data_IF_812120132068
#
_entry.id   IF_812120132068
#
_cell.length_a   1.000
_cell.length_b   1.000
_cell.length_c   1.000
_cell.angle_alpha   90.00
_cell.angle_beta   90.00
_cell.angle_gamma   90.00
#
_symmetry.space_group_name_H-M   'P 1'
#
loop_
_entity.id
_entity.type
_entity.pdbx_description
1 polymer ?
2 non-polymer ?
3 non-polymer ?
4 water ?
#
# COMPACT_ATOMS: atom_id res chain seq x y z
N UNK A 1 11.84 -12.42 9.33
CA UNK A 1 11.30 -13.51 8.46
C UNK A 1 11.71 -13.26 7.02
N UNK A 2 11.52 -14.26 6.16
CA UNK A 2 11.88 -14.12 4.75
C UNK A 2 11.05 -13.04 4.06
N UNK A 3 11.72 -12.27 3.21
CA UNK A 3 11.09 -11.19 2.47
C UNK A 3 9.86 -11.67 1.71
N UNK A 4 9.98 -12.81 1.04
CA UNK A 4 8.86 -13.36 0.29
C UNK A 4 7.68 -13.65 1.21
N UNK A 5 7.97 -14.07 2.44
CA UNK A 5 6.91 -14.36 3.40
C UNK A 5 6.16 -13.10 3.83
N UNK A 6 6.89 -12.08 4.27
CA UNK A 6 6.25 -10.85 4.73
C UNK A 6 5.54 -10.11 3.60
N UNK A 7 6.11 -10.17 2.41
CA UNK A 7 5.51 -9.51 1.25
C UNK A 7 4.15 -10.14 0.97
N UNK A 8 4.08 -11.47 1.07
CA UNK A 8 2.82 -12.15 0.82
C UNK A 8 1.82 -11.86 1.94
N UNK A 9 2.33 -11.61 3.14
CA UNK A 9 1.47 -11.25 4.27
C UNK A 9 0.89 -9.86 3.96
N UNK A 10 1.72 -9.00 3.37
CA UNK A 10 1.29 -7.66 2.99
C UNK A 10 0.19 -7.78 1.93
N UNK A 11 0.30 -8.80 1.07
CA UNK A 11 -0.71 -9.02 0.04
C UNK A 11 -2.03 -9.47 0.64
N UNK A 12 -1.98 -10.28 1.69
CA UNK A 12 -3.21 -10.72 2.33
C UNK A 12 -3.84 -9.50 3.00
N UNK A 13 -3.00 -8.68 3.63
CA UNK A 13 -3.48 -7.48 4.30
C UNK A 13 -4.17 -6.55 3.32
N UNK A 14 -3.64 -6.45 2.10
CA UNK A 14 -4.20 -5.57 1.08
C UNK A 14 -5.63 -5.92 0.68
N UNK A 15 -6.00 -7.19 0.85
CA UNK A 15 -7.35 -7.63 0.48
C UNK A 15 -8.45 -7.00 1.33
N UNK A 16 -8.07 -6.39 2.45
CA UNK A 16 -9.04 -5.74 3.33
C UNK A 16 -9.42 -4.36 2.79
N UNK A 17 -8.66 -3.86 1.81
CA UNK A 17 -8.93 -2.54 1.23
C UNK A 17 -10.24 -2.46 0.45
N UNK A 18 -10.94 -1.34 0.59
CA UNK A 18 -12.19 -1.11 -0.12
C UNK A 18 -11.98 -0.18 -1.31
N UNK A 19 -10.73 0.09 -1.67
CA UNK A 19 -10.44 0.97 -2.79
C UNK A 19 -10.74 0.25 -4.10
N UNK A 20 -11.36 0.97 -5.04
CA UNK A 20 -11.72 0.40 -6.33
C UNK A 20 -10.63 0.53 -7.39
N UNK A 21 -9.55 1.24 -7.05
CA UNK A 21 -8.46 1.43 -8.01
C UNK A 21 -7.31 0.47 -7.78
N UNK A 22 -6.75 0.49 -6.58
CA UNK A 22 -5.64 -0.38 -6.19
C UNK A 22 -5.83 -0.90 -4.77
N UNK A 23 -5.37 -2.12 -4.52
CA UNK A 23 -5.43 -2.71 -3.18
C UNK A 23 -3.99 -2.71 -2.73
N UNK A 24 -3.69 -1.99 -1.66
CA UNK A 24 -2.31 -1.92 -1.18
C UNK A 24 -2.21 -2.40 0.25
N UNK A 25 -1.12 -3.10 0.56
CA UNK A 25 -0.91 -3.60 1.90
C UNK A 25 0.49 -3.29 2.36
N UNK A 26 0.62 -2.88 3.62
CA UNK A 26 1.93 -2.56 4.18
C UNK A 26 2.09 -3.25 5.53
N UNK A 27 3.30 -3.75 5.77
CA UNK A 27 3.63 -4.44 7.00
C UNK A 27 4.91 -3.86 7.60
N UNK A 28 4.89 -3.58 8.90
CA UNK A 28 6.09 -3.08 9.55
C UNK A 28 6.63 -4.22 10.41
N UNK A 29 7.88 -4.58 10.16
CA UNK A 29 8.52 -5.66 10.88
C UNK A 29 9.70 -5.14 11.68
N UNK A 30 9.79 -5.57 12.93
CA UNK A 30 10.88 -5.17 13.81
C UNK A 30 11.49 -6.44 14.39
N UNK A 31 12.80 -6.59 14.21
CA UNK A 31 13.51 -7.76 14.70
C UNK A 31 12.83 -9.08 14.34
N UNK A 32 12.30 -9.15 13.13
CA UNK A 32 11.67 -10.39 12.68
C UNK A 32 10.20 -10.60 12.99
N UNK A 33 9.56 -9.70 13.73
CA UNK A 33 8.14 -9.83 14.06
C UNK A 33 7.35 -8.65 13.54
N UNK A 34 6.09 -8.88 13.19
CA UNK A 34 5.25 -7.82 12.68
C UNK A 34 4.71 -7.01 13.86
N UNK A 35 4.95 -5.70 13.82
CA UNK A 35 4.50 -4.82 14.89
C UNK A 35 3.44 -3.83 14.43
N UNK A 36 3.17 -3.81 13.13
CA UNK A 36 2.12 -2.95 12.59
C UNK A 36 1.77 -3.37 11.17
N UNK A 37 0.54 -3.05 10.76
CA UNK A 37 0.07 -3.38 9.42
C UNK A 37 -0.87 -2.29 8.97
N UNK A 38 -1.09 -2.21 7.67
CA UNK A 38 -1.98 -1.20 7.13
C UNK A 38 -2.38 -1.46 5.70
N UNK A 39 -3.51 -0.89 5.31
CA UNK A 39 -3.99 -1.00 3.94
C UNK A 39 -4.64 0.34 3.62
N UNK A 40 -4.75 0.66 2.33
CA UNK A 40 -5.33 1.93 1.93
C UNK A 40 -6.85 1.97 2.11
N UNK A 41 -7.34 3.05 2.71
CA UNK A 41 -8.77 3.17 2.92
C UNK A 41 -9.11 4.49 3.56
N UNK A 42 -10.41 4.75 3.67
CA UNK A 42 -10.92 5.98 4.26
C UNK A 42 -10.81 5.94 5.79
N UNK A 43 -10.93 7.10 6.45
CA UNK A 43 -10.84 7.17 7.91
C UNK A 43 -12.20 6.76 8.48
N UNK A 44 -12.36 6.89 9.79
CA UNK A 44 -13.62 6.55 10.44
C UNK A 44 -14.67 7.60 10.07
N UNK A 45 -15.93 7.17 9.97
CA UNK A 45 -17.00 8.09 9.63
C UNK A 45 -16.93 8.55 8.19
N UNK A 46 -15.99 7.98 7.44
CA UNK A 46 -15.85 8.34 6.04
C UNK A 46 -16.33 7.22 5.14
N UNK A 47 -17.05 7.57 4.08
CA UNK A 47 -17.56 6.55 3.17
C UNK A 47 -16.40 5.81 2.50
N UNK A 48 -16.53 4.50 2.36
CA UNK A 48 -15.49 3.70 1.72
C UNK A 48 -15.45 3.98 0.22
N UNK A 49 -14.26 3.86 -0.36
CA UNK A 49 -14.05 4.12 -1.78
C UNK A 49 -15.02 3.37 -2.70
N UNK A 50 -15.08 2.04 -2.56
CA UNK A 50 -15.96 1.24 -3.41
C UNK A 50 -17.41 1.73 -3.37
N UNK A 51 -17.89 2.12 -2.19
CA UNK A 51 -19.26 2.60 -2.05
C UNK A 51 -19.47 3.95 -2.70
N UNK A 52 -18.45 4.80 -2.63
CA UNK A 52 -18.55 6.12 -3.22
C UNK A 52 -18.48 5.99 -4.75
N UNK A 53 -17.64 5.08 -5.23
CA UNK A 53 -17.50 4.86 -6.67
C UNK A 53 -18.83 4.34 -7.23
N UNK A 54 -19.54 3.55 -6.42
CA UNK A 54 -20.82 3.00 -6.84
C UNK A 54 -21.82 4.13 -7.05
N UNK A 55 -21.93 5.03 -6.07
CA UNK A 55 -22.85 6.17 -6.16
C UNK A 55 -22.53 7.08 -7.33
N UNK A 56 -21.24 7.22 -7.63
CA UNK A 56 -20.79 8.09 -8.71
C UNK A 56 -20.82 7.46 -10.09
N UNK A 57 -21.05 6.16 -10.16
CA UNK A 57 -21.09 5.49 -11.45
C UNK A 57 -19.72 5.34 -12.11
N UNK A 58 -18.68 5.20 -11.30
CA UNK A 58 -17.32 5.04 -11.84
C UNK A 58 -17.01 3.60 -12.21
N UNK A 59 -17.81 2.67 -11.72
CA UNK A 59 -17.56 1.25 -11.96
C UNK A 59 -18.21 0.57 -13.16
N UNK A 60 -17.59 -0.54 -13.56
CA UNK A 60 -18.03 -1.38 -14.66
C UNK A 60 -17.98 -2.84 -14.18
N UNK A 61 -19.07 -3.58 -14.40
CA UNK A 61 -19.17 -4.97 -13.96
C UNK A 61 -18.28 -5.96 -14.71
N UNK A 62 -17.91 -7.04 -14.03
CA UNK A 62 -17.05 -8.11 -14.56
C UNK A 62 -16.17 -7.65 -15.71
N UNK A 83 -16.77 -8.32 -8.58
CA UNK A 83 -16.24 -8.26 -9.93
C UNK A 83 -16.55 -6.91 -10.60
N UNK A 84 -16.14 -5.83 -9.95
CA UNK A 84 -16.33 -4.48 -10.48
C UNK A 84 -14.95 -3.87 -10.68
N UNK A 85 -14.77 -3.13 -11.77
CA UNK A 85 -13.50 -2.49 -12.04
C UNK A 85 -13.73 -1.00 -12.20
N UNK A 86 -12.71 -0.21 -11.88
CA UNK A 86 -12.78 1.24 -12.01
C UNK A 86 -12.58 1.59 -13.48
N UNK A 87 -13.56 2.27 -14.06
CA UNK A 87 -13.49 2.65 -15.47
C UNK A 87 -12.31 3.60 -15.71
N UNK A 88 -11.57 3.37 -16.79
CA UNK A 88 -10.43 4.21 -17.13
C UNK A 88 -10.82 5.68 -17.23
N UNK A 89 -12.03 5.93 -17.73
CA UNK A 89 -12.50 7.29 -17.90
C UNK A 89 -12.83 7.97 -16.58
N UNK A 90 -12.85 7.19 -15.50
CA UNK A 90 -13.16 7.75 -14.20
C UNK A 90 -12.00 7.68 -13.21
N UNK A 91 -10.87 7.13 -13.63
CA UNK A 91 -9.74 7.02 -12.72
C UNK A 91 -9.26 8.38 -12.25
N UNK A 92 -9.36 9.37 -13.12
CA UNK A 92 -8.95 10.72 -12.78
C UNK A 92 -9.83 11.27 -11.65
N UNK A 93 -11.13 11.03 -11.75
CA UNK A 93 -12.06 11.50 -10.73
C UNK A 93 -11.79 10.73 -9.43
N UNK A 94 -11.34 9.49 -9.56
CA UNK A 94 -11.04 8.70 -8.38
C UNK A 94 -9.78 9.22 -7.69
N UNK A 95 -8.74 9.51 -8.47
CA UNK A 95 -7.49 10.02 -7.90
C UNK A 95 -7.71 11.30 -7.11
N UNK A 96 -8.52 12.21 -7.65
CA UNK A 96 -8.81 13.48 -6.98
C UNK A 96 -9.51 13.24 -5.65
N UNK A 97 -10.51 12.36 -5.66
CA UNK A 97 -11.25 12.05 -4.44
C UNK A 97 -10.36 11.31 -3.44
N UNK A 98 -9.63 10.32 -3.93
CA UNK A 98 -8.74 9.51 -3.10
C UNK A 98 -7.66 10.34 -2.41
N UNK A 99 -7.05 11.27 -3.15
CA UNK A 99 -5.99 12.12 -2.60
C UNK A 99 -6.43 12.77 -1.29
N UNK A 100 -7.68 13.20 -1.22
CA UNK A 100 -8.14 13.83 0.01
C UNK A 100 -9.04 12.99 0.92
N UNK A 101 -9.23 11.72 0.59
CA UNK A 101 -10.08 10.88 1.42
C UNK A 101 -9.49 9.54 1.87
N UNK A 102 -8.59 8.97 1.08
CA UNK A 102 -8.02 7.68 1.45
C UNK A 102 -6.58 7.75 1.95
N UNK A 103 -6.36 7.16 3.12
CA UNK A 103 -5.04 7.10 3.72
C UNK A 103 -4.35 5.95 3.01
N UNK A 104 -3.10 6.14 2.62
CA UNK A 104 -2.39 5.07 1.94
C UNK A 104 -1.93 4.00 2.93
N UNK A 105 -1.74 2.78 2.42
CA UNK A 105 -1.32 1.64 3.23
C UNK A 105 -0.12 1.94 4.13
N UNK A 106 0.95 2.46 3.54
CA UNK A 106 2.17 2.77 4.29
C UNK A 106 1.92 3.71 5.46
N UNK A 107 1.17 4.77 5.20
CA UNK A 107 0.88 5.74 6.23
C UNK A 107 -0.03 5.13 7.30
N UNK A 108 -0.97 4.28 6.90
CA UNK A 108 -1.85 3.67 7.89
C UNK A 108 -1.05 2.79 8.85
N UNK A 109 -0.05 2.08 8.33
CA UNK A 109 0.78 1.23 9.17
C UNK A 109 1.55 2.09 10.18
N UNK A 110 2.05 3.23 9.71
CA UNK A 110 2.80 4.15 10.56
C UNK A 110 1.87 4.88 11.54
N UNK A 111 0.68 5.25 11.07
CA UNK A 111 -0.29 5.94 11.92
C UNK A 111 -0.70 5.07 13.11
N UNK A 112 -0.92 3.78 12.88
CA UNK A 112 -1.30 2.91 13.97
C UNK A 112 -0.20 2.82 15.02
N UNK A 113 1.05 2.85 14.58
CA UNK A 113 2.17 2.79 15.52
C UNK A 113 2.18 4.03 16.41
N UNK A 114 1.86 5.18 15.84
CA UNK A 114 1.82 6.43 16.60
C UNK A 114 0.64 6.45 17.54
N UNK A 115 -0.48 5.92 17.08
CA UNK A 115 -1.68 5.90 17.89
C UNK A 115 -1.59 4.85 19.01
N UNK A 116 -0.96 3.73 18.70
CA UNK A 116 -0.82 2.65 19.67
C UNK A 116 0.40 2.81 20.57
N UNK A 117 1.39 3.58 20.12
CA UNK A 117 2.58 3.77 20.93
C UNK A 117 3.66 2.72 20.70
N UNK A 118 3.76 2.24 19.47
CA UNK A 118 4.76 1.23 19.14
C UNK A 118 5.89 1.85 18.32
N UNK A 119 7.10 1.83 18.87
CA UNK A 119 8.24 2.40 18.18
C UNK A 119 8.63 1.61 16.93
N UNK A 120 8.73 2.30 15.80
CA UNK A 120 9.11 1.63 14.56
C UNK A 120 10.53 2.00 14.15
N UNK A 121 11.24 2.67 15.05
CA UNK A 121 12.63 3.06 14.80
C UNK A 121 13.46 1.82 14.45
N UNK A 122 14.17 1.89 13.32
CA UNK A 122 15.00 0.78 12.88
C UNK A 122 14.24 -0.37 12.24
N UNK A 123 12.93 -0.25 12.15
CA UNK A 123 12.14 -1.33 11.58
C UNK A 123 12.21 -1.40 10.06
N UNK A 124 11.64 -2.47 9.52
CA UNK A 124 11.60 -2.69 8.07
C UNK A 124 10.15 -2.63 7.60
N UNK A 125 9.89 -1.93 6.50
CA UNK A 125 8.54 -1.88 5.97
C UNK A 125 8.40 -2.67 4.69
N UNK A 126 7.37 -3.50 4.62
CA UNK A 126 7.08 -4.29 3.43
C UNK A 126 5.78 -3.74 2.87
N UNK A 127 5.77 -3.42 1.58
CA UNK A 127 4.57 -2.88 0.96
C UNK A 127 4.40 -3.51 -0.41
N UNK A 128 3.17 -3.91 -0.72
CA UNK A 128 2.87 -4.55 -1.99
C UNK A 128 3.25 -3.67 -3.18
N UNK A 129 2.96 -2.38 -3.07
CA UNK A 129 3.23 -1.43 -4.14
C UNK A 129 4.28 -0.37 -3.76
N UNK A 130 5.09 0.04 -4.73
CA UNK A 130 6.12 1.05 -4.49
C UNK A 130 5.42 2.34 -4.05
N UNK A 131 5.85 2.92 -2.92
CA UNK A 131 5.23 4.15 -2.42
C UNK A 131 5.26 5.38 -3.31
N UNK A 132 4.18 6.15 -3.23
CA UNK A 132 4.04 7.39 -3.98
C UNK A 132 4.93 8.41 -3.26
N UNK A 133 5.12 9.59 -3.86
CA UNK A 133 5.96 10.63 -3.24
C UNK A 133 5.56 11.02 -1.81
N UNK A 134 4.26 11.09 -1.54
CA UNK A 134 3.80 11.45 -0.20
C UNK A 134 4.23 10.42 0.82
N UNK A 135 4.10 9.14 0.47
CA UNK A 135 4.47 8.07 1.38
C UNK A 135 5.99 7.91 1.50
N UNK A 136 6.69 8.07 0.38
CA UNK A 136 8.14 7.95 0.40
C UNK A 136 8.78 8.96 1.35
N UNK A 137 8.35 10.22 1.29
CA UNK A 137 8.94 11.23 2.16
C UNK A 137 8.61 10.97 3.62
N UNK A 138 7.42 10.43 3.89
CA UNK A 138 7.03 10.12 5.26
C UNK A 138 7.87 8.95 5.77
N UNK A 139 8.07 7.96 4.91
CA UNK A 139 8.86 6.79 5.29
C UNK A 139 10.30 7.20 5.61
N UNK A 140 10.85 8.07 4.77
CA UNK A 140 12.22 8.56 4.95
C UNK A 140 12.43 9.22 6.31
N UNK A 141 11.35 9.78 6.86
CA UNK A 141 11.39 10.49 8.13
C UNK A 141 10.88 9.69 9.33
N UNK A 142 10.35 8.49 9.07
CA UNK A 142 9.76 7.64 10.09
C UNK A 142 10.70 6.87 11.02
N UNK A 143 11.93 6.64 10.59
CA UNK A 143 12.85 5.87 11.41
C UNK A 143 13.01 4.47 10.84
N UNK A 144 12.23 4.17 9.80
CA UNK A 144 12.30 2.88 9.12
C UNK A 144 13.64 2.87 8.37
N UNK A 145 14.33 1.73 8.37
CA UNK A 145 15.64 1.63 7.72
C UNK A 145 15.69 0.76 6.48
N UNK A 146 14.59 0.09 6.17
CA UNK A 146 14.55 -0.76 4.99
C UNK A 146 13.14 -0.85 4.45
N UNK A 147 13.03 -0.74 3.13
CA UNK A 147 11.75 -0.80 2.45
C UNK A 147 11.80 -1.86 1.35
N UNK A 148 10.87 -2.80 1.41
CA UNK A 148 10.81 -3.86 0.42
C UNK A 148 9.44 -3.82 -0.23
N UNK A 149 9.42 -3.80 -1.56
CA UNK A 149 8.15 -3.75 -2.27
C UNK A 149 8.12 -4.79 -3.39
N UNK A 150 6.95 -4.98 -4.00
CA UNK A 150 6.82 -5.96 -5.07
C UNK A 150 6.55 -5.32 -6.43
N UNK A 151 5.39 -4.69 -6.57
CA UNK A 151 5.01 -4.05 -7.83
C UNK A 151 5.34 -2.56 -7.83
N UNK A 152 5.60 -2.01 -9.01
CA UNK A 152 5.91 -0.59 -9.14
C UNK A 152 4.63 0.19 -9.44
N UNK A 153 4.29 1.10 -8.54
CA UNK A 153 3.08 1.91 -8.68
C UNK A 153 2.90 2.54 -10.04
N UNK A 154 1.65 2.53 -10.47
CA UNK A 154 1.21 3.07 -11.74
C UNK A 154 1.72 4.48 -12.01
N UNK A 155 1.49 5.38 -11.05
CA UNK A 155 1.87 6.78 -11.20
C UNK A 155 3.27 7.18 -10.70
N UNK A 156 4.17 6.22 -10.50
CA UNK A 156 5.52 6.54 -10.04
C UNK A 156 6.47 6.79 -11.21
N UNK A 157 7.50 7.60 -10.96
CA UNK A 157 8.50 7.94 -11.98
C UNK A 157 9.87 7.46 -11.51
N UNK A 158 10.84 7.32 -12.43
CA UNK A 158 12.18 6.86 -12.04
C UNK A 158 12.86 7.77 -11.01
N UNK A 159 13.67 7.17 -10.14
CA UNK A 159 14.35 7.93 -9.11
C UNK A 159 13.44 8.25 -7.94
N UNK A 160 12.21 7.73 -7.97
CA UNK A 160 11.23 7.97 -6.91
C UNK A 160 11.74 7.57 -5.53
N UNK A 161 12.70 6.65 -5.50
CA UNK A 161 13.25 6.15 -4.25
C UNK A 161 14.51 6.88 -3.77
N UNK A 162 14.92 7.91 -4.49
CA UNK A 162 16.11 8.65 -4.09
C UNK A 162 15.98 9.19 -2.67
N UNK A 163 14.84 9.79 -2.36
CA UNK A 163 14.62 10.37 -1.04
C UNK A 163 14.79 9.33 0.07
N UNK A 164 14.47 8.08 -0.23
CA UNK A 164 14.62 7.00 0.74
C UNK A 164 16.09 6.67 0.93
N UNK A 165 16.81 6.51 -0.18
CA UNK A 165 18.23 6.18 -0.12
C UNK A 165 19.05 7.28 0.54
N UNK A 166 18.72 8.53 0.25
CA UNK A 166 19.43 9.65 0.84
C UNK A 166 19.20 9.71 2.35
N UNK A 167 18.12 9.07 2.81
CA UNK A 167 17.81 9.06 4.22
C UNK A 167 18.50 7.88 4.90
N UNK A 168 19.21 7.08 4.10
CA UNK A 168 19.92 5.94 4.64
C UNK A 168 19.08 4.67 4.66
N UNK A 169 18.01 4.67 3.88
CA UNK A 169 17.12 3.52 3.83
C UNK A 169 17.44 2.59 2.67
N UNK A 170 17.57 1.30 2.97
CA UNK A 170 17.84 0.30 1.95
C UNK A 170 16.53 0.02 1.23
N UNK A 171 16.57 -0.07 -0.09
CA UNK A 171 15.38 -0.35 -0.88
C UNK A 171 15.62 -1.60 -1.72
N UNK A 172 14.76 -2.60 -1.53
CA UNK A 172 14.88 -3.86 -2.25
C UNK A 172 13.57 -4.20 -2.96
N UNK A 173 13.67 -5.00 -4.01
CA UNK A 173 12.50 -5.42 -4.75
C UNK A 173 12.46 -6.93 -4.87
N UNK A 174 11.26 -7.50 -4.75
CA UNK A 174 11.07 -8.94 -4.87
C UNK A 174 9.98 -9.12 -5.91
N UNK A 175 10.30 -9.75 -7.05
CA UNK A 175 9.31 -9.96 -8.11
C UNK A 175 8.20 -10.92 -7.72
N UNK A 176 7.04 -10.73 -8.32
CA UNK A 176 5.86 -11.55 -8.07
C UNK A 176 6.17 -13.03 -8.26
N UNK A 177 7.04 -13.33 -9.21
CA UNK A 177 7.38 -14.72 -9.51
C UNK A 177 7.95 -15.50 -8.33
N UNK A 178 8.52 -14.80 -7.35
CA UNK A 178 9.09 -15.47 -6.18
C UNK A 178 8.04 -15.69 -5.09
N UNK A 179 6.85 -15.14 -5.30
CA UNK A 179 5.75 -15.25 -4.34
C UNK A 179 4.78 -16.33 -4.78
N UNK A 180 5.03 -17.56 -4.35
CA UNK A 180 4.17 -18.67 -4.74
C UNK A 180 3.45 -19.41 -3.62
N UNK A 181 3.10 -18.70 -2.55
CA UNK A 181 2.37 -19.32 -1.45
C UNK A 181 0.94 -18.81 -1.46
N UNK A 182 0.68 -17.85 -2.34
CA UNK A 182 -0.65 -17.27 -2.46
C UNK A 182 -1.35 -17.79 -3.70
N UNK A 183 -2.67 -17.91 -3.62
CA UNK A 183 -3.45 -18.34 -4.76
C UNK A 183 -3.84 -17.03 -5.42
N UNK A 184 -3.00 -16.58 -6.34
CA UNK A 184 -3.22 -15.32 -7.03
C UNK A 184 -4.58 -15.19 -7.70
N UNK A 185 -5.28 -16.30 -7.86
CA UNK A 185 -6.60 -16.27 -8.47
C UNK A 185 -7.53 -15.47 -7.57
N UNK A 186 -7.28 -15.52 -6.26
CA UNK A 186 -8.11 -14.81 -5.30
C UNK A 186 -7.49 -13.58 -4.66
N UNK A 187 -6.45 -13.04 -5.28
CA UNK A 187 -5.82 -11.83 -4.76
C UNK A 187 -5.98 -10.72 -5.78
N UNK A 188 -6.64 -9.64 -5.38
CA UNK A 188 -6.87 -8.51 -6.27
C UNK A 188 -5.94 -7.36 -5.92
N UNK A 189 -5.22 -6.85 -6.92
CA UNK A 189 -4.30 -5.74 -6.71
C UNK A 189 -4.77 -4.52 -7.49
N UNK A 190 -4.55 -4.53 -8.80
CA UNK A 190 -5.01 -3.43 -9.63
C UNK A 190 -6.45 -3.77 -10.01
N UNK A 191 -7.37 -2.85 -9.72
CA UNK A 191 -8.78 -3.08 -10.01
C UNK A 191 -9.37 -2.17 -11.08
N UNK A 192 -8.51 -1.58 -11.90
CA UNK A 192 -9.00 -0.71 -12.96
C UNK A 192 -9.30 -1.52 -14.21
N UNK A 193 -10.09 -0.96 -15.12
CA UNK A 193 -10.40 -1.68 -16.35
C UNK A 193 -9.19 -1.67 -17.27
X LIG B 1 1.20 6.68 -0.90
X LIG C 1 -9.87 4.33 -3.91
X LIG D 1 -6.40 5.76 -8.78
X LIG D 1 -5.17 5.92 -7.89
X LIG D 1 -3.89 5.65 -8.63
X LIG D 1 -5.19 7.25 -7.15
X LIG D 1 -5.24 4.77 -6.74
X LIG D 1 -4.12 4.51 -5.88
X LIG D 1 -4.61 3.88 -4.59
X LIG D 1 -3.57 3.17 -3.92
X LIG D 1 -5.19 4.87 -3.56
X LIG D 1 -6.23 4.28 -2.83
X LIG D 1 -4.09 5.25 -2.65
X LIG D 1 -3.16 4.10 -2.91
X LIG D 1 -1.60 3.62 -2.78
X LIG D 1 -1.13 3.24 -1.51
X LIG D 1 -1.85 3.14 -0.51
X LIG D 1 0.26 3.12 -1.42
X LIG D 1 1.25 3.79 -2.44
X LIG D 1 2.02 4.86 -1.87
X LIG D 1 0.48 4.40 -3.65
X LIG D 1 -0.89 4.39 -3.68
#
# INVERSE_FOLDING_TARGET
>A
MKASTVLQIAYLVSQESKCCSWKVGAVIEKNGRIISTGYNGSPAGGVNCCDYAAEQGWLLNKPKHAIIQGHKPECVSFGSTDRFVLAKEHRSAHSEWSSKNEIHAELNAILFAAENGSSIEGATMYVTLSPCPDCAKAIAQSGIKKLVYCETYDKNKPGWDDILRNAGIEVFNVPKKNLNKLNWENINEFCGE
>B hetero
1 ZN ZN
>C hetero
1 ZN ZN
>D hetero
1 DDN OP3 P OP1 OP2 O5' C5' C4' O4' C3' O3' C2' C1' N1 C2 O2 N3 C4 O4 C5 C6
#
